data_IF_953599951385
#
_entry.id   IF_953599951385
#
_cell.length_a   1.000
_cell.length_b   1.000
_cell.length_c   1.000
_cell.angle_alpha   90.00
_cell.angle_beta   90.00
_cell.angle_gamma   90.00
#
_symmetry.space_group_name_H-M   'P 1'
#
loop_
_entity.id
_entity.type
_entity.pdbx_description
1 polymer ?
#
# COMPACT_ATOMS: atom_id res chain seq x y z
N UNK A 1 -2.39 2.23 19.65
CA UNK A 1 -3.03 3.49 18.82
C UNK A 1 -2.05 3.41 17.93
N UNK A 2 -0.61 4.16 18.41
CA UNK A 2 0.47 3.92 17.98
C UNK A 2 1.35 3.61 16.29
N UNK A 3 1.21 2.55 17.30
CA UNK A 3 1.80 1.50 16.28
C UNK A 3 1.00 0.69 14.64
N UNK A 4 0.13 0.66 15.41
CA UNK A 4 -1.03 0.35 14.08
C UNK A 4 -0.69 1.70 13.09
N UNK A 5 -1.02 3.04 13.74
CA UNK A 5 -0.73 4.05 12.72
C UNK A 5 0.59 3.98 11.86
N UNK A 6 1.65 3.54 12.01
CA UNK A 6 2.83 3.46 11.21
C UNK A 6 2.76 2.75 10.57
N UNK A 7 1.85 1.32 10.84
CA UNK A 7 2.07 0.26 9.75
C UNK A 7 0.96 0.84 8.82
N UNK A 8 -0.04 1.35 8.85
CA UNK A 8 -1.15 1.91 8.17
C UNK A 8 -0.26 3.77 7.42
N UNK A 9 0.31 4.25 7.75
CA UNK A 9 1.21 4.81 6.98
C UNK A 9 2.21 4.33 6.24
N UNK A 10 3.00 3.64 6.63
CA UNK A 10 4.00 2.79 5.80
C UNK A 10 3.42 1.91 4.60
N UNK A 11 1.65 1.56 4.87
CA UNK A 11 1.21 0.75 3.45
C UNK A 11 0.81 2.07 2.76
N UNK A 12 0.38 2.94 2.77
CA UNK A 12 0.16 4.40 2.36
C UNK A 12 1.45 4.46 1.20
N UNK A 13 2.53 4.83 1.97
CA UNK A 13 3.88 5.07 1.53
C UNK A 13 3.95 4.44 -0.01
N UNK A 14 4.11 2.60 0.40
CA UNK A 14 3.87 1.71 -0.53
C UNK A 14 3.00 1.76 -1.47
N UNK A 15 1.86 2.25 -1.53
CA UNK A 15 1.04 2.62 -2.35
C UNK A 15 1.00 3.77 -3.58
N UNK A 16 1.66 4.86 -2.59
CA UNK A 16 1.67 6.19 -3.12
C UNK A 16 2.90 5.75 -4.38
N UNK A 17 4.13 5.18 -3.61
CA UNK A 17 5.39 4.80 -4.53
C UNK A 17 5.37 4.21 -5.73
N UNK A 18 4.31 2.83 -5.37
CA UNK A 18 4.12 1.81 -6.33
C UNK A 18 3.41 2.53 -7.52
N UNK A 19 1.98 3.42 -7.38
CA UNK A 19 1.39 4.46 -7.94
C UNK A 19 2.41 5.58 -8.83
N UNK A 20 3.60 5.66 -8.05
CA UNK A 20 4.50 6.60 -8.86
C UNK A 20 5.13 5.83 -10.22
N UNK A 21 5.61 5.02 -9.59
CA UNK A 21 6.47 4.42 -10.11
C UNK A 21 5.59 3.23 -11.28
N UNK A 22 4.54 3.30 -11.15
CA UNK A 22 3.51 2.42 -12.67
C UNK A 22 3.71 3.59 -13.45
N UNK A 23 3.81 4.77 -13.54
CA UNK A 23 3.83 5.77 -14.68
C UNK A 23 5.27 5.19 -15.50
N UNK A 24 6.10 4.56 -15.05
CA UNK A 24 7.06 3.93 -15.81
C UNK A 24 7.08 2.80 -16.18
N UNK A 25 5.27 2.28 -16.09
CA UNK A 25 5.51 0.92 -16.32
C UNK A 25 6.09 -0.54 -15.05
N UNK A 26 6.20 0.05 -14.15
CA UNK A 26 7.20 0.01 -13.08
C UNK A 26 6.11 -0.74 -12.21
N UNK A 27 6.28 -1.95 -11.21
CA UNK A 27 5.21 -2.38 -10.39
C UNK A 27 5.89 -2.94 -9.35
N UNK A 28 5.91 -2.00 -8.11
CA UNK A 28 7.37 -2.11 -7.04
C UNK A 28 6.66 -3.58 -5.95
N UNK A 29 5.33 -3.74 -6.03
CA UNK A 29 5.14 -4.42 -5.06
C UNK A 29 5.49 -6.05 -5.81
N UNK A 30 5.11 -5.92 -7.05
CA UNK A 30 5.47 -7.16 -7.93
C UNK A 30 6.97 -7.36 -7.89
N UNK A 31 7.36 -6.32 -8.04
CA UNK A 31 9.25 -6.54 -8.25
C UNK A 31 9.90 -7.22 -6.77
N UNK A 32 8.85 -6.56 -5.93
CA UNK A 32 9.55 -7.06 -4.83
C UNK A 32 8.98 -8.08 -3.75
N UNK A 33 7.58 -8.49 -4.22
CA UNK A 33 6.57 -9.70 -3.67
C UNK A 33 6.30 -10.98 -5.05
N UNK A 34 6.92 -10.46 -5.99
CA UNK A 34 6.38 -11.39 -7.31
C UNK A 34 5.22 -11.26 -7.55
N UNK A 35 4.29 -12.05 -8.47
CA UNK A 35 3.33 -12.54 -8.97
C UNK A 35 2.47 -13.46 -8.10
N UNK A 36 1.60 -12.98 -7.71
CA UNK A 36 0.54 -14.08 -6.77
C UNK A 36 -0.52 -13.69 -5.81
N UNK A 37 -0.71 -14.44 -4.95
CA UNK A 37 -1.75 -13.93 -3.49
C UNK A 37 -0.96 -13.15 -2.66
N UNK A 38 0.48 -13.23 -2.39
CA UNK A 38 1.20 -12.70 -1.60
C UNK A 38 1.07 -11.36 -2.08
N UNK A 39 1.13 -10.70 -3.16
CA UNK A 39 1.19 -9.35 -3.65
C UNK A 39 -0.77 -8.59 -4.14
N UNK A 40 -1.44 -9.51 -4.12
CA UNK A 40 -2.95 -9.14 -4.11
C UNK A 40 -3.45 -9.10 -2.16
N UNK A 41 -3.27 -9.75 -1.59
CA UNK A 41 -2.75 -9.39 -0.39
C UNK A 41 -2.66 -7.96 0.22
N UNK A 42 -1.09 -7.70 -0.31
CA UNK A 42 -0.75 -6.33 0.17
C UNK A 42 -1.32 -5.80 -0.38
N UNK A 43 -1.55 -4.87 -2.11
CA UNK A 43 -2.65 -4.41 -2.39
C UNK A 43 -4.26 -4.15 -1.61
N UNK A 44 -4.50 -5.32 -0.88
CA UNK A 44 -5.72 -5.33 -0.46
C UNK A 44 -5.73 -4.17 1.09
N UNK A 45 -4.12 -4.74 1.37
CA UNK A 45 -3.75 -4.28 2.65
C UNK A 45 -3.70 -2.85 2.83
N UNK A 46 -3.16 -2.36 1.30
CA UNK A 46 -3.00 -1.25 1.08
C UNK A 46 -4.40 -0.09 0.73
N UNK A 47 -5.33 -0.91 0.24
CA UNK A 47 -6.39 -0.36 -0.06
C UNK A 47 -7.43 -0.26 1.15
N UNK A 48 -7.03 -1.10 2.13
CA UNK A 48 -7.59 -0.91 3.74
C UNK A 48 -7.02 0.22 4.15
N UNK A 49 -5.67 0.41 4.13
CA UNK A 49 -4.85 1.74 4.54
C UNK A 49 -5.53 2.73 4.05
N UNK A 50 -5.59 2.97 2.65
CA UNK A 50 -6.42 4.50 2.20
C UNK A 50 -7.40 4.45 3.35
N UNK A 51 -8.66 3.55 3.24
CA UNK A 51 -10.11 3.66 3.76
C UNK A 51 -9.43 4.31 5.04
N UNK A 52 -8.83 3.65 5.74
CA UNK A 52 -8.61 3.77 6.95
C UNK A 52 -8.12 5.29 7.28
N UNK A 53 -7.32 5.79 6.92
CA UNK A 53 -6.74 6.91 6.62
C UNK A 53 -7.71 8.63 6.26
N UNK A 54 -8.75 8.18 5.53
CA UNK A 54 -10.38 8.94 4.99
C UNK A 54 -10.84 8.83 6.49
N UNK A 55 -11.46 7.98 7.15
CA UNK A 55 -12.10 7.76 7.91
C UNK A 55 -11.38 8.71 9.41
N UNK A 56 -10.05 8.51 9.46
CA UNK A 56 -9.02 9.43 10.57
C UNK A 56 -9.06 10.45 10.18
N UNK A 57 -9.17 10.98 9.02
CA UNK A 57 -9.05 12.55 8.35
C UNK A 57 -10.42 13.17 9.03
N UNK A 58 -11.23 12.65 9.29
CA UNK A 58 -12.84 13.18 9.70
C UNK A 58 -12.45 13.90 11.38
#
# INVERSE_FOLDING_TARGET
MREFDGVMHGLLILGALNWGLAVLNANLITALFGTGMITSLLYGLIGLAGVYALIKLR
#
